data_IF_068953345798
#
_entry.id   IF_068953345798
#
_cell.length_a   1.000
_cell.length_b   1.000
_cell.length_c   1.000
_cell.angle_alpha   90.00
_cell.angle_beta   90.00
_cell.angle_gamma   90.00
#
_symmetry.space_group_name_H-M   'P 1'
#
loop_
_entity.id
_entity.type
_entity.pdbx_description
1 polymer ?
#
# COMPACT_ATOMS: atom_id res chain seq x y z
N UNK A 1 -7.43 33.61 15.11
CA UNK A 1 -7.97 33.26 14.49
C UNK A 1 -7.18 31.92 13.51
N UNK A 2 -7.54 30.75 13.89
CA UNK A 2 -6.77 29.49 13.76
C UNK A 2 -7.23 29.44 12.04
N UNK A 3 -5.50 28.98 11.37
CA UNK A 3 -5.92 29.08 9.83
C UNK A 3 -5.74 27.08 9.68
N UNK A 4 -6.73 27.31 8.98
CA UNK A 4 -7.36 25.58 8.93
C UNK A 4 -6.22 24.32 8.60
N UNK A 5 -5.42 24.95 7.75
CA UNK A 5 -4.26 24.58 7.11
C UNK A 5 -2.38 24.56 8.18
N UNK A 6 -2.93 25.12 9.64
CA UNK A 6 -1.76 25.08 10.03
C UNK A 6 -0.81 23.78 10.76
N UNK A 7 -1.32 22.89 10.90
CA UNK A 7 -1.19 21.28 11.19
C UNK A 7 -0.86 20.37 9.35
N UNK A 8 -1.31 20.92 8.36
CA UNK A 8 -1.21 20.26 7.41
C UNK A 8 0.55 20.14 7.24
N UNK A 9 1.52 20.64 7.66
CA UNK A 9 3.10 20.65 7.65
C UNK A 9 3.22 19.92 8.58
N UNK A 10 2.60 19.56 9.90
CA UNK A 10 2.72 19.00 11.05
C UNK A 10 2.06 17.37 11.07
N UNK A 11 1.75 16.93 9.35
CA UNK A 11 1.24 15.53 9.50
C UNK A 11 2.42 14.75 9.46
N UNK A 12 2.26 13.47 10.67
CA UNK A 12 3.54 12.89 10.49
C UNK A 12 3.53 11.87 9.14
N UNK A 13 4.85 11.74 8.49
CA UNK A 13 5.10 10.81 7.96
C UNK A 13 3.93 9.48 7.91
N UNK A 14 3.63 9.44 7.28
CA UNK A 14 2.62 7.54 7.04
C UNK A 14 3.78 6.58 6.95
N UNK A 15 3.07 6.22 8.09
CA UNK A 15 4.16 5.45 8.58
C UNK A 15 4.36 3.56 7.27
N UNK A 16 5.41 3.47 6.72
CA UNK A 16 5.19 2.21 5.46
C UNK A 16 4.99 1.21 6.69
N UNK A 17 3.42 0.40 6.37
CA UNK A 17 3.51 -1.03 7.04
C UNK A 17 4.18 -1.61 6.28
N UNK A 18 4.62 -2.86 6.90
CA UNK A 18 5.39 -4.24 6.89
C UNK A 18 4.65 -4.62 6.06
N UNK A 19 5.96 -5.79 4.77
CA UNK A 19 5.07 -6.51 3.71
C UNK A 19 4.27 -7.25 4.11
N UNK A 20 4.51 -8.45 5.51
CA UNK A 20 3.52 -9.37 5.88
C UNK A 20 2.81 -8.93 5.94
N UNK A 21 2.22 -7.47 6.97
CA UNK A 21 0.74 -7.06 7.66
C UNK A 21 0.21 -6.93 6.68
N UNK A 22 0.62 -5.70 5.23
CA UNK A 22 -0.03 -5.57 4.16
C UNK A 22 -0.73 -7.19 3.45
N UNK A 23 0.44 -7.80 3.42
CA UNK A 23 -0.36 -9.32 2.25
C UNK A 23 -1.16 -10.53 3.57
N UNK A 24 -0.91 -9.89 5.00
CA UNK A 24 -2.19 -10.58 5.88
C UNK A 24 -3.32 -10.07 5.43
N UNK A 25 -3.26 -8.45 5.48
CA UNK A 25 -4.60 -7.40 5.50
C UNK A 25 -4.60 -8.19 3.56
N UNK A 26 -4.36 -8.09 3.04
CA UNK A 26 -4.82 -8.87 1.54
C UNK A 26 -5.27 -10.25 1.53
N UNK A 27 -4.98 -11.03 2.36
CA UNK A 27 -5.23 -12.46 2.66
C UNK A 27 -6.88 -12.63 3.08
N UNK A 28 -7.13 -11.51 4.21
CA UNK A 28 -8.33 -11.38 5.22
C UNK A 28 -9.07 -10.47 4.10
N UNK A 29 -9.07 -9.47 3.60
CA UNK A 29 -9.55 -9.24 2.14
C UNK A 29 -10.70 -10.39 1.12
N UNK A 30 -9.36 -11.03 1.02
CA UNK A 30 -9.81 -12.17 -0.21
C UNK A 30 -10.75 -13.02 0.27
N UNK A 31 -10.39 -13.72 1.83
CA UNK A 31 -11.13 -14.42 2.43
C UNK A 31 -12.56 -14.34 2.63
N UNK A 32 -12.90 -13.17 2.32
CA UNK A 32 -14.40 -12.60 2.43
C UNK A 32 -15.20 -13.05 1.50
N UNK A 33 -14.26 -12.85 -0.01
CA UNK A 33 -14.79 -12.71 -1.09
C UNK A 33 -14.83 -14.16 -2.17
N UNK A 34 -13.55 -15.12 -1.69
CA UNK A 34 -13.47 -16.17 -2.19
C UNK A 34 -13.72 -17.76 -1.39
N UNK A 35 -13.42 -18.78 -2.04
CA UNK A 35 -14.10 -20.10 -1.71
C UNK A 35 -12.79 -20.61 -0.77
N UNK A 36 -12.63 -21.84 0.15
CA UNK A 36 -11.25 -22.10 0.49
C UNK A 36 -10.26 -22.75 -0.73
N UNK A 37 -10.97 -23.43 -1.57
CA UNK A 37 -9.77 -23.86 -2.46
C UNK A 37 -9.48 -22.65 -3.37
N UNK A 38 -10.06 -21.53 -3.51
CA UNK A 38 -9.40 -20.42 -3.98
C UNK A 38 -8.12 -19.32 -3.73
N UNK A 39 -8.62 -19.49 -2.16
CA UNK A 39 -7.64 -18.85 -0.85
C UNK A 39 -7.02 -19.78 -0.70
N UNK A 40 -6.59 -20.95 -0.88
CA UNK A 40 -5.31 -22.09 -0.51
C UNK A 40 -4.63 -21.64 -1.68
N UNK A 41 -5.10 -21.21 -2.80
CA UNK A 41 -4.15 -20.59 -3.96
C UNK A 41 -3.85 -19.38 -3.61
N UNK A 42 -4.37 -18.77 -3.51
CA UNK A 42 -4.31 -16.96 -3.57
C UNK A 42 -2.95 -17.01 -2.65
N UNK A 43 -3.13 -18.28 -1.41
CA UNK A 43 -2.26 -17.88 -0.34
C UNK A 43 -0.77 -18.59 -0.50
N UNK A 44 -0.54 -19.64 -1.54
CA UNK A 44 0.63 -19.34 -1.99
C UNK A 44 1.02 -18.75 -2.93
N UNK A 45 0.60 -18.47 -3.50
CA UNK A 45 1.12 -16.85 -4.56
C UNK A 45 1.51 -15.94 -3.84
N UNK A 46 0.65 -15.48 -2.46
CA UNK A 46 1.09 -14.23 -1.81
C UNK A 46 2.26 -14.62 -1.09
N UNK A 47 2.81 -16.39 -0.64
CA UNK A 47 3.87 -16.60 -0.50
C UNK A 47 4.72 -16.59 -1.11
N UNK A 48 5.08 -16.89 -2.23
CA UNK A 48 5.71 -17.10 -3.38
C UNK A 48 6.22 -15.47 -3.45
N UNK A 49 5.45 -14.75 -3.45
CA UNK A 49 5.50 -12.59 -3.71
C UNK A 49 6.12 -12.38 -2.46
N UNK A 50 6.00 -13.09 -1.11
CA UNK A 50 6.58 -12.05 0.14
C UNK A 50 7.96 -12.70 -0.22
N UNK A 51 8.44 -14.00 -0.88
CA UNK A 51 9.47 -14.82 -0.87
C UNK A 51 10.36 -13.73 -2.12
N UNK A 52 9.84 -13.52 -2.59
CA UNK A 52 10.69 -12.99 -4.28
C UNK A 52 10.19 -11.23 -4.40
N UNK A 53 9.80 -11.04 -5.48
CA UNK A 53 9.55 -9.81 -6.10
C UNK A 53 9.35 -8.73 -5.08
N UNK A 54 8.28 -9.41 -4.17
CA UNK A 54 7.52 -8.28 -3.05
C UNK A 54 8.64 -7.95 -2.65
N UNK A 55 9.89 -8.57 -2.04
CA UNK A 55 10.75 -8.20 -0.89
C UNK A 55 11.21 -7.15 -1.81
N UNK A 56 11.75 -7.31 -3.10
CA UNK A 56 12.60 -5.90 -4.16
C UNK A 56 11.59 -4.99 -3.87
N UNK A 57 10.37 -5.16 -4.39
CA UNK A 57 9.63 -4.05 -4.50
C UNK A 57 8.94 -3.08 -3.03
N UNK A 58 9.11 -3.98 -1.88
CA UNK A 58 9.00 -3.31 -0.47
C UNK A 58 10.42 -2.59 -0.54
N UNK A 59 11.21 -2.78 -0.27
CA UNK A 59 13.01 -1.90 -0.30
C UNK A 59 12.95 -0.97 -1.35
N UNK A 60 12.10 -1.26 -2.25
CA UNK A 60 12.60 0.31 -3.69
C UNK A 60 11.50 1.06 -3.16
N UNK A 61 10.41 0.78 -2.41
CA UNK A 61 9.45 1.46 -1.79
C UNK A 61 9.85 2.20 -0.57
N UNK A 62 10.79 1.47 0.47
CA UNK A 62 11.09 2.70 1.54
C UNK A 62 12.40 3.07 0.87
N UNK A 63 13.25 2.78 0.25
CA UNK A 63 14.29 3.63 -0.27
C UNK A 63 13.37 5.18 -1.08
N UNK A 64 12.36 4.51 -1.61
CA UNK A 64 11.68 6.22 -2.50
C UNK A 64 10.88 7.04 -1.33
N UNK A 65 10.88 6.40 0.53
CA UNK A 65 10.46 6.88 0.92
C UNK A 65 11.51 8.03 2.14
N UNK A 66 12.45 6.93 2.13
CA UNK A 66 13.56 7.32 2.51
C UNK A 66 14.46 8.50 2.15
N UNK A 67 14.74 8.43 0.72
CA UNK A 67 14.99 9.55 -0.35
C UNK A 67 14.54 11.00 -0.39
N UNK A 68 13.07 11.15 0.85
CA UNK A 68 11.88 12.24 0.50
C UNK A 68 11.74 12.64 -0.68
N UNK A 69 11.49 11.69 -1.74
CA UNK A 69 11.17 12.25 -2.57
C UNK A 69 9.41 12.59 -2.52
N UNK A 70 8.71 11.94 -1.86
CA UNK A 70 7.14 12.37 -1.72
C UNK A 70 6.98 12.28 -0.14
N UNK A 71 6.43 13.53 0.16
CA UNK A 71 5.24 13.44 2.08
C UNK A 71 4.63 12.41 2.21
N UNK A 72 4.14 12.02 0.98
CA UNK A 72 2.45 11.10 0.80
C UNK A 72 2.49 10.20 -0.52
N UNK A 73 3.36 9.03 0.17
CA UNK A 73 3.67 7.73 -0.80
C UNK A 73 2.64 7.27 -1.73
N UNK A 74 1.77 7.46 -1.01
CA UNK A 74 0.33 7.09 -1.79
C UNK A 74 -0.10 8.00 -2.83
N UNK A 75 -0.23 9.42 -2.18
CA UNK A 75 -1.07 10.31 -3.70
C UNK A 75 -0.48 10.61 -4.63
N UNK A 76 1.08 9.98 -4.97
CA UNK A 76 1.54 10.03 -6.30
C UNK A 76 1.65 8.84 -7.12
N UNK A 77 0.34 8.09 -6.91
CA UNK A 77 0.30 6.84 -7.63
C UNK A 77 -0.53 7.56 -9.06
N UNK A 78 0.36 7.33 -10.62
CA UNK A 78 0.21 8.50 -11.32
C UNK A 78 -1.86 8.09 -11.96
N UNK A 79 -2.46 8.27 -11.41
CA UNK A 79 -3.94 8.53 -11.66
C UNK A 79 -4.33 7.36 -11.96
N UNK A 80 -4.81 6.05 -11.77
CA UNK A 80 -5.36 5.08 -12.20
C UNK A 80 -6.23 4.65 -11.30
N UNK A 81 -6.94 5.91 -10.80
CA UNK A 81 -8.61 5.62 -10.19
C UNK A 81 -9.28 6.26 -11.19
N UNK A 82 -10.29 5.70 -12.19
CA UNK A 82 -11.20 6.09 -12.77
C UNK A 82 -12.72 7.39 -12.10
N UNK A 83 -12.19 7.71 -11.09
CA UNK A 83 -13.29 8.46 -10.26
C UNK A 83 -13.31 9.89 -10.52
N UNK A 84 -12.61 10.25 -11.61
CA UNK A 84 -12.91 11.82 -11.97
C UNK A 84 -12.97 11.86 -13.40
N UNK A 85 -13.13 10.97 -14.04
CA UNK A 85 -13.39 11.04 -15.93
C UNK A 85 -14.82 10.77 -16.21
N UNK A 86 -15.73 10.78 -15.28
CA UNK A 86 -17.19 11.32 -15.89
C UNK A 86 -17.65 12.40 -15.77
N UNK A 87 -17.67 13.46 -16.74
CA UNK A 87 -18.58 14.57 -16.64
C UNK A 87 -18.83 15.10 -17.91
#
# INVERSE_FOLDING_TARGET
MMKTFEYDDKLPSLALPTLEHTLERYLDSVRAVVNDDEYVKTKKIVEQFAKGTGRELHEQLKTNIEKGQQRNWVRHQPNTVPFFDRS
#
